data_IF_452469360051
#
_entry.id   IF_452469360051
#
_cell.length_a   1.000
_cell.length_b   1.000
_cell.length_c   1.000
_cell.angle_alpha   90.00
_cell.angle_beta   90.00
_cell.angle_gamma   90.00
#
_symmetry.space_group_name_H-M   'P 1'
#
loop_
_entity.id
_entity.type
_entity.pdbx_description
1 polymer ?
#
# COMPACT_ATOMS: atom_id res chain seq x y z
N UNK A 1 0.85 -8.28 -3.82
CA UNK A 1 0.99 -7.26 -4.34
C UNK A 1 -0.23 -5.95 -4.65
N UNK A 2 -0.19 -4.59 -4.58
CA UNK A 2 -1.22 -4.14 -4.94
C UNK A 2 -0.28 -2.92 -5.78
N UNK A 3 -0.55 -2.76 -6.98
CA UNK A 3 0.00 -1.62 -7.79
C UNK A 3 -1.00 -0.57 -8.02
N UNK A 4 -0.60 0.79 -8.21
CA UNK A 4 -1.44 1.80 -8.15
C UNK A 4 -0.97 2.45 -9.30
N UNK A 5 -1.77 3.54 -10.32
CA UNK A 5 -0.90 3.97 -11.27
C UNK A 5 -2.16 5.79 -11.24
N UNK A 6 -1.13 6.58 -11.10
CA UNK A 6 -1.75 7.70 -11.40
C UNK A 6 -1.47 8.41 -12.87
N UNK A 7 -2.31 8.27 -13.49
CA UNK A 7 -2.54 8.92 -15.00
C UNK A 7 -2.25 10.41 -14.89
N UNK A 8 -2.50 11.03 -14.19
CA UNK A 8 -1.75 12.69 -13.82
C UNK A 8 -0.67 12.82 -13.98
N UNK A 9 0.47 12.01 -13.64
CA UNK A 9 1.97 11.98 -13.39
C UNK A 9 2.55 10.76 -13.99
N UNK A 10 1.53 10.22 -14.52
CA UNK A 10 2.59 8.96 -15.43
C UNK A 10 3.20 7.61 -14.56
N UNK A 11 2.98 8.10 -13.22
CA UNK A 11 3.80 6.89 -12.07
C UNK A 11 2.93 6.26 -11.87
N UNK A 12 3.47 4.10 -11.75
CA UNK A 12 2.35 3.78 -11.03
C UNK A 12 3.49 2.93 -9.81
N UNK A 13 2.75 2.93 -9.07
CA UNK A 13 3.06 2.73 -7.40
C UNK A 13 3.03 1.12 -7.06
N UNK A 14 4.01 0.23 -6.27
CA UNK A 14 4.30 -0.35 -5.83
C UNK A 14 4.84 -0.71 -4.51
N UNK A 15 3.87 -1.25 -3.62
CA UNK A 15 4.34 -1.10 -2.19
C UNK A 15 4.37 -2.69 -1.27
N UNK A 16 5.82 -2.49 -0.81
CA UNK A 16 5.34 -4.16 -0.07
C UNK A 16 5.11 -5.08 -1.06
N UNK A 17 4.84 -6.50 -0.45
CA UNK A 17 4.50 -7.83 -0.89
C UNK A 17 5.23 -8.66 -0.27
N UNK A 18 5.08 -10.30 -1.17
CA UNK A 18 5.67 -11.52 -0.68
C UNK A 18 7.24 -11.45 -1.27
N UNK A 19 7.97 -12.13 -1.17
CA UNK A 19 8.93 -12.87 -1.92
C UNK A 19 9.02 -13.88 -1.18
N UNK A 20 9.31 -15.00 -2.28
CA UNK A 20 9.23 -16.75 -1.22
C UNK A 20 9.71 -17.30 -2.54
N UNK A 21 10.16 -18.61 -2.25
CA UNK A 21 10.53 -19.69 -3.60
C UNK A 21 10.11 -19.42 -5.09
N UNK A 22 8.92 -19.07 -5.22
CA UNK A 22 8.85 -18.78 -6.40
C UNK A 22 9.05 -17.23 -7.04
N UNK A 23 9.62 -16.44 -6.36
CA UNK A 23 10.21 -15.25 -6.57
C UNK A 23 11.84 -14.93 -6.54
N UNK A 24 12.23 -15.93 -5.82
CA UNK A 24 13.43 -15.87 -6.06
C UNK A 24 14.12 -15.62 -4.65
N UNK A 25 13.14 -16.33 -3.01
CA UNK A 25 13.96 -16.40 -2.27
C UNK A 25 13.58 -17.71 -1.59
N UNK A 26 14.29 -18.53 -0.48
CA UNK A 26 13.90 -19.30 0.16
C UNK A 26 13.23 -19.30 0.84
N UNK A 27 13.19 -18.33 1.79
CA UNK A 27 12.00 -18.60 2.79
C UNK A 27 11.15 -16.93 2.49
N UNK A 28 9.58 -17.30 2.67
CA UNK A 28 9.10 -16.07 2.95
C UNK A 28 9.65 -14.86 3.35
N UNK A 29 9.56 -13.96 2.51
CA UNK A 29 10.01 -12.10 2.79
C UNK A 29 8.76 -11.21 2.71
N UNK A 30 8.69 -10.41 3.79
CA UNK A 30 7.75 -9.58 3.47
C UNK A 30 8.58 -8.31 3.41
N UNK A 31 8.40 -7.46 1.79
CA UNK A 31 8.73 -6.47 1.36
C UNK A 31 7.95 -5.14 2.06
N UNK A 32 8.75 -4.05 2.52
CA UNK A 32 8.66 -3.24 2.75
C UNK A 32 9.01 -1.58 1.91
N UNK A 33 9.61 -2.20 0.81
CA UNK A 33 9.53 -0.58 -0.61
C UNK A 33 8.56 -0.22 -0.92
N UNK A 34 8.70 1.12 -1.58
CA UNK A 34 7.89 1.88 -2.34
C UNK A 34 8.85 1.99 -3.54
N UNK A 35 8.35 0.87 -4.73
CA UNK A 35 9.16 0.97 -6.25
C UNK A 35 8.23 1.93 -6.75
N UNK A 36 8.49 2.72 -7.48
CA UNK A 36 8.32 3.60 -8.42
C UNK A 36 8.33 4.06 -9.85
N UNK A 37 7.55 3.10 -10.83
CA UNK A 37 8.10 2.88 -12.16
C UNK A 37 7.54 4.44 -12.76
N UNK A 38 8.54 5.34 -13.34
CA UNK A 38 8.03 6.33 -14.22
C UNK A 38 7.73 6.26 -15.88
N UNK A 39 6.12 6.01 -16.23
CA UNK A 39 5.91 5.27 -17.29
C UNK A 39 6.42 6.18 -18.63
N UNK A 40 6.96 7.28 -18.63
CA UNK A 40 7.31 8.12 -19.63
C UNK A 40 8.70 8.23 -19.66
N UNK A 41 9.49 8.46 -18.14
CA UNK A 41 10.80 8.03 -19.23
C UNK A 41 11.30 6.45 -18.96
N UNK A 42 10.12 5.51 -18.49
CA UNK A 42 10.75 3.89 -18.31
C UNK A 42 11.51 3.85 -17.19
N UNK A 43 11.61 4.42 -16.34
CA UNK A 43 12.59 4.26 -15.49
C UNK A 43 12.19 3.89 -14.21
N UNK A 44 13.12 2.94 -13.36
CA UNK A 44 12.28 2.97 -11.62
C UNK A 44 13.20 3.45 -10.52
N UNK A 45 12.89 4.04 -9.74
CA UNK A 45 13.15 4.90 -8.72
C UNK A 45 12.27 4.08 -7.14
N UNK A 46 12.97 4.45 -5.88
CA UNK A 46 12.73 3.94 -4.49
C UNK A 46 11.80 4.99 -3.77
N UNK A 47 10.80 4.91 -3.48
CA UNK A 47 9.92 6.02 -2.99
C UNK A 47 10.58 5.86 -1.56
N UNK A 48 10.13 6.81 -0.21
CA UNK A 48 10.58 7.00 1.04
C UNK A 48 10.42 5.94 1.78
N UNK A 49 10.91 5.05 2.51
CA UNK A 49 10.67 4.28 3.61
C UNK A 49 10.70 4.56 4.90
N UNK A 50 10.80 6.35 5.14
CA UNK A 50 10.72 7.07 6.57
C UNK A 50 9.55 7.03 6.63
N UNK A 51 8.68 6.17 8.33
CA UNK A 51 7.59 5.77 8.25
C UNK A 51 6.56 5.67 7.69
N UNK A 52 7.11 4.62 7.07
CA UNK A 52 6.36 3.09 5.95
C UNK A 52 5.89 1.84 7.20
N UNK A 53 4.59 1.58 7.22
CA UNK A 53 4.12 0.63 7.84
C UNK A 53 5.01 0.01 7.91
N UNK A 54 4.49 -1.35 8.95
CA UNK A 54 5.44 -2.54 8.65
C UNK A 54 4.72 -3.51 7.66
N UNK A 55 6.30 -4.08 7.29
CA UNK A 55 5.81 -5.29 5.96
C UNK A 55 4.55 -5.66 6.03
N UNK A 56 3.69 -5.52 4.97
CA UNK A 56 2.49 -6.17 4.61
C UNK A 56 2.12 -7.08 3.38
N UNK A 57 1.54 -7.77 3.35
CA UNK A 57 0.47 -8.06 2.25
C UNK A 57 -0.77 -8.30 2.33
N UNK A 58 -1.44 -8.63 0.89
CA UNK A 58 -2.56 -9.03 0.98
C UNK A 58 -4.12 -7.61 1.33
N UNK A 59 -3.52 -6.12 1.97
CA UNK A 59 -4.03 -4.91 1.93
C UNK A 59 -4.93 -4.32 0.32
N UNK A 60 -5.62 -3.46 0.12
CA UNK A 60 -5.95 -2.80 -0.51
C UNK A 60 -5.12 -1.64 -0.41
N UNK A 61 -5.08 -1.14 -2.18
CA UNK A 61 -4.70 0.02 -2.20
C UNK A 61 -5.38 0.92 -3.00
N UNK A 62 -5.44 2.20 -2.45
CA UNK A 62 -6.35 3.25 -3.29
C UNK A 62 -6.28 4.63 -3.64
N UNK A 63 -5.76 5.17 -4.77
CA UNK A 63 -5.69 6.58 -5.45
C UNK A 63 -6.76 7.57 -4.93
N UNK A 64 -6.46 8.45 -4.21
CA UNK A 64 -7.31 9.80 -4.46
C UNK A 64 -7.27 11.03 -5.12
N UNK A 65 -7.68 11.41 -5.69
CA UNK A 65 -7.58 12.88 -6.93
C UNK A 65 -6.95 13.30 -6.10
N UNK A 66 -6.48 13.97 -5.10
CA UNK A 66 -5.19 14.77 -4.30
C UNK A 66 -3.86 14.15 -4.52
N UNK A 67 -3.95 13.05 -4.72
CA UNK A 67 -2.36 12.44 -4.68
C UNK A 67 -1.71 11.55 -3.78
N UNK A 68 -2.89 11.43 -2.72
CA UNK A 68 -2.58 10.44 -1.71
C UNK A 68 -2.89 8.81 -2.43
N UNK A 69 -2.11 7.67 -1.95
CA UNK A 69 -2.75 6.55 -1.76
C UNK A 69 -2.78 6.22 -0.48
N UNK A 70 -4.62 5.39 -0.14
CA UNK A 70 -4.71 4.95 1.06
C UNK A 70 -4.48 3.13 1.36
N UNK A 71 -4.33 3.12 2.00
CA UNK A 71 -4.22 1.85 2.06
C UNK A 71 -4.87 1.00 3.68
N UNK A 72 -5.35 0.14 3.20
CA UNK A 72 -6.58 -0.27 4.39
C UNK A 72 -6.39 -2.06 4.35
N UNK A 73 -6.36 -2.36 5.59
CA UNK A 73 -5.99 -4.22 5.84
C UNK A 73 -5.13 -4.69 5.69
N UNK A 74 -5.30 -5.97 5.22
CA UNK A 74 -3.90 -6.80 4.82
C UNK A 74 -3.42 -7.45 6.32
N UNK A 75 -2.58 -8.15 6.35
CA UNK A 75 -1.91 -8.52 7.37
C UNK A 75 -0.32 -8.44 6.99
N UNK A 76 0.29 -8.03 8.78
CA UNK A 76 1.64 -7.90 8.79
C UNK A 76 2.08 -9.53 8.94
N UNK A 77 3.28 -9.44 8.41
CA UNK A 77 3.80 -11.08 7.87
C UNK A 77 5.03 -11.38 8.64
N UNK A 78 5.17 -10.82 9.78
CA UNK A 78 5.54 -11.21 10.79
C UNK A 78 4.56 -11.47 11.98
N UNK A 79 4.58 -12.86 11.92
CA UNK A 79 3.30 -13.54 12.53
C UNK A 79 1.99 -13.78 11.71
N UNK A 80 2.06 -13.52 10.79
CA UNK A 80 0.69 -13.30 10.09
C UNK A 80 -0.76 -13.02 10.55
N UNK A 81 -0.61 -11.70 11.41
CA UNK A 81 -1.43 -10.92 12.17
C UNK A 81 -2.10 -9.83 10.77
N UNK A 82 -3.42 -10.32 11.36
CA UNK A 82 -4.39 -9.40 10.74
C UNK A 82 -4.40 -7.87 10.76
N UNK A 83 -3.71 -6.55 10.22
CA UNK A 83 -3.52 -5.54 10.80
C UNK A 83 -4.99 -4.64 11.63
N UNK A 84 -5.22 -4.16 12.10
CA UNK A 84 -6.26 -3.37 12.60
C UNK A 84 -6.64 -2.38 11.64
N UNK A 85 -7.88 -2.75 10.67
CA UNK A 85 -8.25 -2.53 9.82
C UNK A 85 -8.68 -0.75 10.44
N UNK A 86 -8.63 -0.65 11.16
CA UNK A 86 -9.08 1.43 11.81
C UNK A 86 -7.69 2.14 11.20
N UNK A 87 -6.67 1.27 11.63
CA UNK A 87 -5.20 1.76 11.03
C UNK A 87 -4.72 1.87 9.58
N UNK A 88 -5.50 3.22 8.95
CA UNK A 88 -5.37 3.63 7.34
C UNK A 88 -3.64 4.67 7.33
N UNK A 89 -3.27 3.50 6.63
CA UNK A 89 -1.93 4.06 6.31
C UNK A 89 -2.25 4.68 5.10
N UNK A 90 -1.74 6.17 4.81
CA UNK A 90 -1.98 7.00 4.14
C UNK A 90 0.25 7.15 3.24
N UNK A 91 -0.36 7.45 2.17
CA UNK A 91 1.24 7.84 1.31
C UNK A 91 1.33 8.99 -0.37
N UNK A 92 1.85 10.21 0.49
CA UNK A 92 1.46 11.48 -0.23
C UNK A 92 2.51 11.31 -1.28
N UNK A 93 1.90 11.07 -2.41
CA UNK A 93 3.00 10.92 -3.98
C UNK A 93 3.51 12.07 -4.17
N UNK A 94 3.30 13.30 -3.70
CA UNK A 94 3.64 15.05 -4.19
C UNK A 94 5.23 14.98 -3.42
N UNK A 95 5.31 14.34 -2.14
CA UNK A 95 6.02 14.74 -0.94
C UNK A 95 6.84 13.67 -0.43
N UNK A 96 6.44 12.70 -1.53
CA UNK A 96 6.93 11.01 -1.34
C UNK A 96 7.12 10.40 0.64
N UNK A 97 6.25 11.04 0.91
CA UNK A 97 6.04 10.53 2.63
C UNK A 97 4.80 9.81 3.13
N UNK A 98 4.97 9.23 4.03
CA UNK A 98 4.12 8.25 4.75
C UNK A 98 3.35 9.18 6.21
N UNK A 99 2.24 8.75 6.13
CA UNK A 99 1.49 9.36 7.10
C UNK A 99 0.84 7.66 7.79
N UNK A 100 -0.21 7.75 9.06
CA UNK A 100 -1.33 7.66 9.17
C UNK A 100 -2.22 7.91 9.97
N UNK A 101 -3.71 7.46 10.15
CA UNK A 101 -4.43 7.87 10.98
C UNK A 101 -5.19 6.79 11.41
N UNK A 102 -6.18 7.18 12.52
CA UNK A 102 -7.40 6.26 13.03
C UNK A 102 -8.86 6.13 12.35
N UNK A 103 -9.21 6.01 11.66
CA UNK A 103 -10.78 5.94 11.74
C UNK A 103 -11.61 5.79 12.66
N UNK A 104 -12.18 6.56 12.45
CA UNK A 104 -13.39 6.34 13.48
C UNK A 104 -14.97 6.27 13.29
N UNK A 105 -15.90 5.76 13.97
CA UNK A 105 -17.26 5.26 14.02
C UNK A 105 -17.21 3.89 14.11
N UNK A 106 -17.64 3.08 13.47
CA UNK A 106 -18.16 1.93 13.84
C UNK A 106 -16.70 0.94 13.62
N UNK A 107 -16.63 -0.22 14.80
CA UNK A 107 -15.65 -1.10 14.90
C UNK A 107 -15.69 -1.92 13.78
N UNK A 108 -15.01 -2.39 12.90
CA UNK A 108 -14.91 -3.45 11.86
C UNK A 108 -13.98 -4.53 12.10
N UNK A 109 -14.51 -5.82 12.03
CA UNK A 109 -12.99 -7.04 11.99
C UNK A 109 -12.22 -6.62 10.95
N UNK A 110 -10.94 -7.01 11.50
CA UNK A 110 -9.92 -7.09 10.51
C UNK A 110 -9.87 -7.91 9.11
N UNK A 111 -9.69 -7.39 8.30
CA UNK A 111 -9.91 -7.35 6.31
C UNK A 111 -8.81 -8.12 5.63
N UNK A 112 -8.18 -9.43 5.28
CA UNK A 112 -7.19 -9.11 4.29
C UNK A 112 -7.74 -10.16 3.14
N UNK A 113 -6.95 -9.75 2.08
CA UNK A 113 -7.53 -10.40 0.57
C UNK A 113 -8.60 -9.74 0.15
N UNK A 114 -9.21 -8.59 0.60
CA UNK A 114 -10.36 -8.27 0.37
C UNK A 114 -10.10 -6.81 -1.15
N UNK A 115 -11.09 -6.24 -1.60
CA UNK A 115 -11.03 -5.56 -2.67
C UNK A 115 -11.46 -4.25 -2.17
N UNK A 116 -10.79 -2.95 -2.88
CA UNK A 116 -11.17 -1.80 -2.18
C UNK A 116 -11.26 -0.95 -3.53
N UNK A 117 -12.92 -0.23 -3.95
CA UNK A 117 -12.84 1.05 -4.85
C UNK A 117 -13.28 2.48 -4.50
N UNK A 118 -12.95 3.43 -5.24
CA UNK A 118 -13.31 4.73 -4.92
C UNK A 118 -14.47 5.20 -5.80
N UNK A 119 -14.94 5.59 -5.10
CA UNK A 119 -16.24 6.60 -5.59
C UNK A 119 -16.35 7.91 -5.06
N UNK A 120 -16.90 8.48 -5.60
CA UNK A 120 -16.58 10.44 -5.89
C UNK A 120 -16.48 10.67 -4.37
N UNK A 121 -16.59 10.22 -3.36
CA UNK A 121 -16.27 10.46 -2.13
C UNK A 121 -15.86 9.40 -0.92
N UNK A 122 -16.14 7.96 -1.46
CA UNK A 122 -15.86 7.16 -0.65
C UNK A 122 -14.89 5.88 -0.98
N UNK A 123 -14.62 5.56 -0.20
CA UNK A 123 -14.04 3.74 -0.82
C UNK A 123 -14.93 2.89 -0.22
N UNK A 124 -15.28 1.90 -0.97
CA UNK A 124 -15.98 1.04 -0.53
C UNK A 124 -15.26 -0.71 -0.72
#
# INVERSE_FOLDING_TARGET
MNGIINNKTGKFYVFGGLSDQFTGTENIIALNDMNIFDTISLTWSKGSTIYAPLPRADYTATLLSNGIIVFIGGRETNYFVDVDINQIVLYDTTINKWSSMTAQGVILENRNGHSAVLSKYYIY
#
